data_IF_038144494482
#
_entry.id   IF_038144494482
#
_cell.length_a   1.000
_cell.length_b   1.000
_cell.length_c   1.000
_cell.angle_alpha   90.00
_cell.angle_beta   90.00
_cell.angle_gamma   90.00
#
_symmetry.space_group_name_H-M   'P 1'
#
loop_
_entity.id
_entity.type
_entity.pdbx_description
1 polymer ?
#
# COMPACT_ATOMS: atom_id res chain seq x y z
N UNK A 1 10.85 -7.19 7.05
CA UNK A 1 10.96 -7.03 6.01
C UNK A 1 12.76 -5.88 5.71
N UNK A 2 13.39 -5.82 4.73
CA UNK A 2 14.45 -5.16 4.64
C UNK A 2 14.31 -3.75 4.22
N UNK A 3 14.51 -2.43 5.07
CA UNK A 3 13.51 -1.31 5.14
C UNK A 3 14.04 -0.98 3.80
N UNK A 4 13.25 -0.91 2.82
CA UNK A 4 12.90 -0.24 1.45
C UNK A 4 13.21 1.24 1.28
N UNK A 5 14.69 1.53 0.70
CA UNK A 5 14.76 3.00 0.63
C UNK A 5 13.76 4.21 0.01
N UNK A 6 13.04 4.70 0.47
CA UNK A 6 12.54 5.44 -0.39
C UNK A 6 12.34 7.43 -0.50
N UNK A 7 12.56 7.81 -1.89
CA UNK A 7 12.54 8.70 -2.47
C UNK A 7 11.39 9.65 -2.68
N UNK A 8 11.53 10.41 -2.05
CA UNK A 8 9.98 11.77 -2.30
C UNK A 8 10.17 12.54 -3.75
N UNK A 9 9.06 12.62 -4.33
CA UNK A 9 9.48 13.30 -5.64
C UNK A 9 8.25 14.15 -5.87
N UNK A 10 7.99 15.64 -6.06
CA UNK A 10 7.26 16.61 -6.40
C UNK A 10 7.00 16.75 -7.52
N UNK A 11 5.71 16.92 -7.69
CA UNK A 11 5.25 16.82 -9.54
C UNK A 11 4.25 18.36 -9.82
N UNK A 12 4.81 19.03 -10.87
CA UNK A 12 4.39 19.84 -10.21
C UNK A 12 3.51 20.08 -12.25
N UNK A 13 1.78 20.26 -12.51
CA UNK A 13 1.68 20.15 -13.81
C UNK A 13 1.86 21.56 -14.72
N UNK A 14 2.42 21.79 -15.64
CA UNK A 14 2.58 22.92 -16.38
C UNK A 14 1.77 23.27 -17.35
N UNK A 15 1.15 22.68 -18.08
CA UNK A 15 -0.23 22.67 -18.61
C UNK A 15 -0.19 21.65 -19.61
N UNK A 16 1.10 21.23 -19.91
CA UNK A 16 0.98 20.14 -20.89
C UNK A 16 2.17 18.73 -20.44
N UNK A 17 2.78 18.82 -19.43
CA UNK A 17 3.51 17.87 -18.58
C UNK A 17 3.92 17.91 -17.11
N UNK A 18 4.40 16.51 -16.46
CA UNK A 18 4.24 16.73 -14.86
C UNK A 18 5.99 17.42 -15.10
N UNK A 19 6.26 18.18 -14.47
CA UNK A 19 7.60 18.54 -13.76
C UNK A 19 8.01 18.36 -12.71
N UNK A 20 9.00 16.93 -12.73
CA UNK A 20 8.95 16.29 -11.57
C UNK A 20 10.23 16.84 -10.78
N UNK A 21 10.33 16.97 -9.68
CA UNK A 21 12.22 17.37 -8.63
C UNK A 21 11.83 15.88 -7.99
N UNK A 22 12.98 15.31 -7.57
CA UNK A 22 13.10 14.33 -6.52
C UNK A 22 13.95 15.06 -5.37
N UNK A 23 13.57 14.63 -4.17
CA UNK A 23 13.55 15.33 -2.88
C UNK A 23 14.79 13.68 -2.52
N UNK A 24 15.59 13.90 -1.36
CA UNK A 24 16.11 12.96 -0.33
C UNK A 24 17.07 12.09 -1.02
N UNK A 25 17.69 12.87 -1.93
CA UNK A 25 19.13 12.39 -2.79
C UNK A 25 20.46 12.09 -1.98
N UNK A 26 21.20 11.77 -2.09
CA UNK A 26 22.23 12.36 -1.29
C UNK A 26 22.97 13.74 -1.76
N UNK A 27 24.00 14.04 -1.32
CA UNK A 27 24.83 15.25 -1.41
C UNK A 27 25.57 15.41 -2.54
N UNK A 28 25.00 16.55 -3.74
CA UNK A 28 25.72 16.58 -4.75
C UNK A 28 25.04 15.90 -5.45
N UNK A 29 23.67 15.04 -5.32
CA UNK A 29 22.84 14.61 -6.69
C UNK A 29 21.83 15.99 -6.93
N UNK A 30 20.96 15.52 -7.91
CA UNK A 30 19.82 16.74 -8.42
C UNK A 30 19.43 15.87 -9.05
N UNK A 31 17.82 15.09 -9.16
CA UNK A 31 17.16 14.55 -9.74
C UNK A 31 15.88 15.34 -10.06
N UNK A 32 15.96 15.94 -11.86
CA UNK A 32 14.58 16.04 -12.09
C UNK A 32 14.37 15.28 -13.65
N UNK A 33 13.22 15.61 -13.77
CA UNK A 33 12.01 14.70 -14.76
C UNK A 33 11.06 15.79 -15.46
N UNK A 34 10.65 15.34 -16.27
CA UNK A 34 9.18 15.03 -16.90
C UNK A 34 8.43 14.12 -17.58
N UNK A 35 7.22 14.11 -17.28
CA UNK A 35 6.15 12.86 -18.33
C UNK A 35 5.02 13.54 -18.95
N UNK A 36 4.22 13.22 -19.85
CA UNK A 36 3.13 14.01 -19.84
C UNK A 36 2.24 13.27 -19.62
N UNK A 37 1.79 12.11 -19.09
CA UNK A 37 0.96 11.66 -17.90
C UNK A 37 1.67 11.27 -16.28
N UNK A 38 0.76 11.09 -15.27
CA UNK A 38 1.20 11.00 -14.55
C UNK A 38 2.43 9.51 -13.67
N UNK A 39 1.74 8.56 -14.88
CA UNK A 39 2.15 6.70 -14.84
C UNK A 39 3.74 7.15 -15.35
N UNK A 40 4.08 8.10 -16.53
CA UNK A 40 4.89 8.28 -17.41
C UNK A 40 6.09 8.95 -16.50
N UNK A 41 5.34 10.04 -15.80
CA UNK A 41 6.52 11.17 -14.75
C UNK A 41 6.77 10.88 -13.33
N UNK A 42 5.89 9.20 -12.69
CA UNK A 42 6.91 8.35 -11.79
C UNK A 42 7.61 7.87 -12.12
N UNK A 43 7.68 6.66 -13.20
CA UNK A 43 8.34 5.86 -14.06
C UNK A 43 9.51 6.34 -14.72
N UNK A 44 9.53 7.68 -14.88
CA UNK A 44 10.84 8.67 -15.10
C UNK A 44 11.88 9.33 -13.96
N UNK A 45 10.64 9.62 -12.91
CA UNK A 45 11.43 9.51 -11.46
C UNK A 45 12.48 8.26 -10.44
N UNK A 46 11.60 7.15 -11.22
CA UNK A 46 12.14 5.75 -10.82
C UNK A 46 13.85 5.83 -11.46
N UNK A 47 13.52 6.26 -13.12
CA UNK A 47 14.84 5.85 -14.19
C UNK A 47 16.04 6.83 -13.45
N UNK A 48 15.23 7.61 -12.90
CA UNK A 48 16.57 9.15 -13.07
C UNK A 48 17.29 8.67 -11.48
N UNK A 49 16.46 8.16 -10.91
CA UNK A 49 16.94 7.87 -9.12
C UNK A 49 17.89 6.53 -9.35
N UNK A 50 17.39 5.97 -10.44
CA UNK A 50 18.38 3.98 -10.49
C UNK A 50 19.84 5.05 -11.43
N UNK A 51 19.81 5.68 -12.36
CA UNK A 51 20.67 6.31 -13.50
C UNK A 51 21.69 7.24 -12.28
N UNK A 52 20.98 7.77 -11.21
CA UNK A 52 22.12 8.94 -10.86
C UNK A 52 22.93 7.98 -9.44
N UNK A 53 22.12 7.06 -8.92
CA UNK A 53 22.60 6.33 -7.76
C UNK A 53 23.57 5.41 -8.18
N UNK A 54 23.15 4.65 -9.60
CA UNK A 54 23.64 3.05 -10.08
C UNK A 54 23.12 2.39 -9.48
N UNK A 55 21.87 2.41 -8.64
CA UNK A 55 21.28 1.57 -7.84
C UNK A 55 19.78 0.18 -8.79
N UNK A 56 19.83 -0.55 -8.84
CA UNK A 56 18.59 -0.71 -9.16
C UNK A 56 17.23 -0.25 -8.75
N UNK A 57 16.26 -0.15 -9.89
CA UNK A 57 15.65 0.33 -9.67
C UNK A 57 14.15 -0.65 -8.68
N UNK A 58 14.66 -1.71 -8.42
CA UNK A 58 13.61 -2.55 -7.41
C UNK A 58 14.49 -2.43 -6.16
N UNK A 59 15.46 -2.34 -5.90
CA UNK A 59 16.04 -2.02 -4.44
C UNK A 59 15.40 -0.51 -3.80
N UNK A 60 14.81 0.56 -4.35
CA UNK A 60 14.10 1.34 -3.57
C UNK A 60 12.80 1.63 -4.39
N UNK A 61 12.20 3.02 -3.43
CA UNK A 61 10.57 3.07 -4.09
C UNK A 61 11.00 4.70 -4.16
N UNK A 62 9.93 5.66 -5.33
CA UNK A 62 9.52 6.75 -5.23
C UNK A 62 8.32 6.72 -4.64
N UNK A 63 8.07 7.28 -3.51
CA UNK A 63 6.78 8.60 -3.43
C UNK A 63 6.42 10.00 -4.12
N UNK A 64 5.78 9.68 -5.16
CA UNK A 64 5.14 10.71 -6.00
C UNK A 64 4.22 11.87 -5.20
N UNK A 65 4.16 12.90 -5.43
CA UNK A 65 3.39 13.71 -4.86
C UNK A 65 2.84 14.86 -5.46
N UNK A 66 2.16 15.44 -5.86
CA UNK A 66 1.74 16.77 -6.61
C UNK A 66 1.97 17.98 -5.59
N UNK A 67 2.52 19.22 -6.85
CA UNK A 67 2.92 20.16 -6.24
C UNK A 67 1.61 20.98 -5.56
N UNK A 68 0.47 21.01 -6.41
CA UNK A 68 -0.74 21.37 -5.64
C UNK A 68 -1.13 20.78 -4.25
N UNK A 69 -1.28 21.48 -3.12
CA UNK A 69 -1.57 21.36 -2.19
C UNK A 69 -2.95 20.26 -1.84
N UNK A 70 -3.92 20.84 -2.61
CA UNK A 70 -5.32 19.86 -2.71
C UNK A 70 -5.24 18.83 -2.95
N UNK A 71 -4.85 18.72 -4.39
CA UNK A 71 -4.88 17.47 -4.49
C UNK A 71 -3.47 16.52 -4.35
N UNK A 72 -2.50 16.71 -3.57
CA UNK A 72 -2.14 16.17 -2.68
C UNK A 72 -2.36 15.47 -0.93
N UNK A 73 -3.64 16.41 -0.51
CA UNK A 73 -4.30 16.03 0.69
C UNK A 73 -5.09 15.45 0.21
N UNK A 74 -5.78 14.99 -0.84
CA UNK A 74 -6.83 14.24 -1.58
C UNK A 74 -6.20 12.82 -1.77
N UNK A 75 -4.93 12.58 -2.18
CA UNK A 75 -4.10 11.46 -2.60
C UNK A 75 -3.92 11.04 -0.71
N UNK A 76 -3.19 11.83 -0.39
CA UNK A 76 -3.05 11.16 1.30
C UNK A 76 -4.02 10.96 1.72
N UNK A 77 -5.49 11.38 2.17
CA UNK A 77 -6.58 11.16 2.87
C UNK A 77 -7.19 10.06 1.89
N UNK A 78 -7.30 9.41 0.68
CA UNK A 78 -7.75 8.39 -0.12
C UNK A 78 -6.59 7.36 0.34
N UNK A 79 -5.27 6.92 0.64
CA UNK A 79 -4.45 6.32 0.88
C UNK A 79 -4.24 5.80 2.35
N UNK A 80 -4.53 7.05 3.65
CA UNK A 80 -4.89 6.76 4.77
C UNK A 80 -5.95 6.01 4.72
N UNK A 81 -7.07 6.43 4.23
CA UNK A 81 -8.30 5.31 4.78
C UNK A 81 -8.47 3.85 3.84
N UNK A 82 -7.54 4.00 3.03
CA UNK A 82 -7.01 2.52 2.17
C UNK A 82 -6.31 2.15 3.09
N UNK A 83 -5.35 2.36 3.97
CA UNK A 83 -5.14 1.41 4.45
C UNK A 83 -5.75 1.15 6.21
N UNK A 84 -6.05 2.20 6.85
CA UNK A 84 -6.99 1.67 7.71
C UNK A 84 -8.29 0.21 7.85
N UNK A 85 -8.80 0.76 6.15
CA UNK A 85 -9.54 -0.54 5.80
C UNK A 85 -8.71 -1.83 5.24
N UNK A 86 -7.83 -1.76 5.06
CA UNK A 86 -6.93 -3.10 4.86
C UNK A 86 -6.67 -3.64 6.37
N UNK A 87 -6.42 -2.57 6.87
CA UNK A 87 -5.96 -2.86 8.37
C UNK A 87 -7.27 -3.51 9.56
N UNK A 88 -8.18 -2.86 9.49
CA UNK A 88 -9.37 -3.22 9.35
C UNK A 88 -10.28 -4.80 9.15
N UNK A 89 -9.69 -4.99 8.07
CA UNK A 89 -10.10 -6.40 7.54
C UNK A 89 -9.17 -7.27 7.54
N UNK A 90 -7.98 -7.13 8.18
CA UNK A 90 -6.87 -8.02 8.65
C UNK A 90 -7.59 -8.37 10.33
N UNK A 91 -7.52 -7.53 10.71
CA UNK A 91 -8.07 -7.47 12.29
C UNK A 91 -9.43 -8.42 12.39
N UNK A 92 -10.41 -7.54 10.97
CA UNK A 92 -11.60 -8.69 11.37
C UNK A 92 -11.61 -10.17 11.33
N UNK A 93 -10.27 -10.44 10.03
CA UNK A 93 -9.97 -11.67 9.79
C UNK A 93 -9.68 -12.61 10.89
N UNK A 94 -8.94 -11.75 11.49
CA UNK A 94 -7.66 -12.69 12.76
C UNK A 94 -8.93 -12.66 14.05
N UNK A 95 -10.00 -11.82 14.34
CA UNK A 95 -11.10 -12.08 15.43
C UNK A 95 -12.02 -13.08 15.01
N UNK A 96 -12.56 -13.44 13.49
CA UNK A 96 -12.91 -14.18 13.04
C UNK A 96 -12.39 -15.92 13.12
N UNK A 97 -11.45 -15.95 13.00
CA UNK A 97 -10.54 -17.23 13.08
C UNK A 97 -10.30 -17.42 14.34
N UNK A 98 -10.15 -16.82 15.39
CA UNK A 98 -10.16 -17.03 16.73
C UNK A 98 -11.47 -17.47 17.50
N UNK A 99 -12.31 -16.60 17.06
CA UNK A 99 -14.31 -16.89 17.36
C UNK A 99 -14.34 -18.31 16.76
N UNK A 100 -13.97 -18.59 15.18
CA UNK A 100 -14.07 -19.39 14.73
C UNK A 100 -13.87 -21.42 15.70
N UNK A 101 -12.47 -21.06 16.09
CA UNK A 101 -12.04 -22.27 16.86
C UNK A 101 -11.80 -22.33 18.19
N UNK A 102 -12.53 -21.15 18.78
CA UNK A 102 -13.49 -21.09 20.10
C UNK A 102 -14.20 -21.62 20.53
N UNK A 103 -15.38 -21.59 19.21
CA UNK A 103 -16.57 -21.72 19.13
C UNK A 103 -16.71 -23.34 19.29
N UNK A 104 -16.13 -23.68 17.97
CA UNK A 104 -16.27 -25.30 17.65
C UNK A 104 -15.27 -25.99 18.36
N UNK A 105 -14.72 -25.65 19.55
CA UNK A 105 -14.25 -26.34 20.22
C UNK A 105 -15.11 -26.92 21.38
N UNK A 106 -16.49 -26.02 20.82
CA UNK A 106 -17.64 -26.36 22.70
C UNK A 106 -19.25 -26.34 21.43
N UNK A 107 -18.99 -26.17 20.43
CA UNK A 107 -20.19 -25.91 19.37
C UNK A 107 -20.09 -26.74 18.06
N UNK A 108 -21.41 -27.25 17.82
CA UNK A 108 -20.86 -28.03 16.01
C UNK A 108 -20.69 -26.62 15.22
N UNK A 109 -19.93 -26.93 14.27
CA UNK A 109 -19.97 -26.08 12.61
C UNK A 109 -20.76 -25.34 12.90
N UNK A 110 -21.69 -25.96 12.66
CA UNK A 110 -23.61 -25.17 12.27
C UNK A 110 -23.52 -24.35 13.33
N UNK A 111 -24.05 -24.19 14.92
CA UNK A 111 -23.87 -23.67 15.33
C UNK A 111 -22.92 -22.27 15.31
N UNK A 112 -21.53 -22.22 15.40
CA UNK A 112 -20.50 -21.79 15.41
C UNK A 112 -21.14 -20.74 13.95
N UNK A 113 -21.31 -21.83 13.30
CA UNK A 113 -21.89 -20.69 11.52
C UNK A 113 -22.88 -19.58 12.00
N UNK A 114 -23.78 -20.17 12.72
CA UNK A 114 -24.94 -19.31 12.64
C UNK A 114 -24.46 -18.19 13.94
N UNK A 115 -23.89 -18.37 14.95
CA UNK A 115 -23.56 -17.37 16.36
C UNK A 115 -22.47 -16.33 15.60
N UNK A 116 -21.34 -16.54 14.68
CA UNK A 116 -20.99 -15.57 13.63
C UNK A 116 -21.59 -15.27 12.77
N UNK A 117 -22.62 -15.18 12.25
CA UNK A 117 -23.61 -14.65 11.30
C UNK A 117 -22.65 -14.78 9.92
N UNK A 118 -22.14 -16.17 9.84
CA UNK A 118 -21.01 -16.39 8.31
C UNK A 118 -21.68 -18.26 8.50
N UNK A 119 -21.77 -18.57 6.52
CA UNK A 119 -21.65 -19.99 6.43
C UNK A 119 -20.77 -21.03 7.43
N UNK A 120 -21.44 -22.23 8.06
CA UNK A 120 -21.00 -22.99 8.07
C UNK A 120 -19.77 -23.74 7.32
N UNK A 121 -19.43 -23.51 6.08
CA UNK A 121 -18.64 -23.87 4.87
C UNK A 121 -17.72 -22.79 5.22
N UNK A 122 -17.29 -21.67 5.11
CA UNK A 122 -16.45 -21.02 5.58
C UNK A 122 -15.78 -21.21 7.32
N UNK A 123 -16.81 -21.37 8.00
CA UNK A 123 -16.28 -22.11 9.42
C UNK A 123 -15.76 -22.77 9.33
N UNK A 124 -16.05 -24.58 8.61
CA UNK A 124 -15.12 -25.10 8.45
C UNK A 124 -13.43 -25.06 7.94
N UNK A 125 -13.47 -24.08 6.85
CA UNK A 125 -12.49 -23.29 6.40
C UNK A 125 -11.41 -22.86 7.44
N UNK A 126 -11.95 -21.69 8.40
CA UNK A 126 -10.82 -21.03 9.13
C UNK A 126 -10.70 -21.77 10.39
N UNK A 127 -11.76 -22.53 10.90
CA UNK A 127 -10.84 -23.72 11.96
C UNK A 127 -11.32 -24.95 11.49
N UNK A 128 -10.34 -25.87 10.77
CA UNK A 128 -9.96 -27.24 10.37
C UNK A 128 -9.50 -28.17 11.64
N UNK A 129 -10.31 -29.16 11.78
CA UNK A 129 -10.14 -29.79 12.39
C UNK A 129 -8.76 -30.41 12.85
N UNK A 130 -8.12 -30.56 13.71
CA UNK A 130 -6.71 -30.61 14.05
C UNK A 130 -6.79 -32.52 13.84
N UNK A 131 -6.33 -32.90 13.30
CA UNK A 131 -6.14 -34.29 12.92
C UNK A 131 -5.35 -34.70 14.45
#
# INVERSE_FOLDING_TARGET
MADTTTYNAIAKHDGSHWAVTIADLPQGFVGVTQGRTWSEASRMAADVVAMLLEIPEESFKVVMRPADPEMAEAIITAEEAREKAEEAAKAATEALMAAARTLTAKATVRDAGAMLGVSHQYIAKLAPKKG
#
